data_IF_279129490094
#
_entry.id   IF_279129490094
#
_cell.length_a   1.000
_cell.length_b   1.000
_cell.length_c   1.000
_cell.angle_alpha   90.00
_cell.angle_beta   90.00
_cell.angle_gamma   90.00
#
_symmetry.space_group_name_H-M   'P 1'
#
loop_
_entity.id
_entity.type
_entity.pdbx_description
1 polymer ?
#
# COMPACT_ATOMS: atom_id res chain seq x y z
N UNK A 1 19.83 9.51 -3.88
CA UNK A 1 18.81 9.18 -3.53
C UNK A 1 17.43 9.73 -2.72
N UNK A 2 17.03 9.92 -3.72
CA UNK A 2 15.37 10.89 -3.45
C UNK A 2 14.28 9.87 -2.24
N UNK A 3 15.22 10.18 -0.99
CA UNK A 3 13.96 9.67 -0.17
C UNK A 3 12.74 9.86 -0.02
N UNK A 4 11.47 9.37 -0.74
CA UNK A 4 10.17 9.35 0.47
C UNK A 4 9.33 10.07 -1.07
N UNK A 5 8.46 9.85 -1.15
CA UNK A 5 7.30 10.61 -1.91
C UNK A 5 6.89 11.72 -1.23
N UNK A 6 6.90 13.00 -1.49
CA UNK A 6 6.26 14.37 -0.76
C UNK A 6 6.09 14.21 0.55
N UNK A 7 6.98 14.28 1.41
CA UNK A 7 6.25 14.36 2.74
C UNK A 7 5.59 15.47 3.31
N UNK A 8 4.47 15.51 3.51
CA UNK A 8 3.63 16.16 4.02
C UNK A 8 4.11 17.77 4.74
N UNK A 9 5.03 17.65 5.19
CA UNK A 9 5.78 18.91 5.41
C UNK A 9 6.50 19.76 4.53
N UNK A 10 6.69 18.85 3.45
CA UNK A 10 7.33 19.67 2.42
C UNK A 10 6.09 20.03 1.57
N UNK A 11 4.71 20.40 1.83
CA UNK A 11 4.04 20.43 1.19
C UNK A 11 4.10 21.85 0.61
N UNK A 12 4.16 22.70 -0.87
CA UNK A 12 4.70 23.85 -1.33
C UNK A 12 3.61 24.53 -0.56
N UNK A 13 3.93 26.26 -0.48
CA UNK A 13 3.37 27.10 0.52
C UNK A 13 2.32 27.78 -0.42
N UNK A 14 2.37 27.41 -1.57
CA UNK A 14 0.89 27.81 -2.56
C UNK A 14 0.21 27.44 -2.22
N UNK A 15 -0.06 25.59 -2.08
CA UNK A 15 -0.96 25.06 -1.72
C UNK A 15 -1.75 25.14 -0.39
N UNK A 16 -3.03 25.05 0.07
CA UNK A 16 -4.08 25.07 0.74
C UNK A 16 -3.46 24.66 2.03
N UNK A 17 -3.65 24.73 3.44
CA UNK A 17 -3.00 24.27 4.76
C UNK A 17 -3.17 22.47 4.53
N UNK A 18 -1.97 21.64 5.10
CA UNK A 18 -1.70 20.31 4.81
C UNK A 18 -3.26 19.71 4.99
N UNK A 19 -3.69 20.57 6.21
CA UNK A 19 -5.09 19.20 6.30
C UNK A 19 -6.18 19.30 5.52
N UNK A 20 -6.34 20.70 5.02
CA UNK A 20 -7.36 20.83 4.26
C UNK A 20 -6.84 19.80 2.61
N UNK A 21 -5.73 19.72 2.40
CA UNK A 21 -5.14 18.90 1.00
C UNK A 21 -5.40 17.20 1.45
N UNK A 22 -5.23 16.94 2.89
CA UNK A 22 -5.52 15.82 3.51
C UNK A 22 -6.90 15.35 3.23
N UNK A 23 -7.76 16.40 3.84
CA UNK A 23 -9.28 16.18 3.54
C UNK A 23 -9.90 16.22 2.34
N UNK A 24 -9.37 16.58 1.58
CA UNK A 24 -9.76 16.61 0.00
C UNK A 24 -9.30 15.32 -0.64
N UNK A 25 -7.97 14.91 -0.21
CA UNK A 25 -7.40 13.66 -0.66
C UNK A 25 -8.20 12.21 -0.47
N UNK A 26 -8.80 12.35 1.48
CA UNK A 26 -9.63 11.72 1.84
C UNK A 26 -11.25 11.03 1.44
N UNK A 27 -11.64 12.45 0.48
CA UNK A 27 -12.83 13.03 0.33
C UNK A 27 -12.92 11.78 -1.22
N UNK A 28 -11.33 12.23 -2.38
CA UNK A 28 -11.12 11.83 -3.53
C UNK A 28 -10.92 10.19 -3.56
N UNK A 29 -10.48 9.76 -2.18
CA UNK A 29 -10.46 8.21 -1.86
C UNK A 29 -11.77 7.68 -2.08
N UNK A 30 -12.58 7.98 -0.98
CA UNK A 30 -13.97 7.61 -0.77
C UNK A 30 -15.18 7.74 -1.63
N UNK A 31 -14.62 9.04 -2.65
CA UNK A 31 -15.64 9.03 -4.39
C UNK A 31 -15.26 8.31 -5.14
N UNK A 32 -14.13 7.69 -5.09
CA UNK A 32 -13.14 7.23 -6.54
C UNK A 32 -12.44 8.05 -7.35
N UNK A 33 -12.63 9.40 -7.16
CA UNK A 33 -12.11 10.02 -8.32
C UNK A 33 -10.39 10.18 -7.77
N UNK A 34 -9.42 9.26 -6.99
CA UNK A 34 -8.23 8.85 -7.27
C UNK A 34 -8.51 7.38 -8.66
N UNK A 35 -9.27 6.96 -8.65
CA UNK A 35 -9.40 5.95 -9.23
C UNK A 35 -9.60 6.18 -11.06
N UNK A 36 -10.71 7.05 -11.02
CA UNK A 36 -10.94 7.62 -12.24
C UNK A 36 -9.96 8.65 -12.54
N UNK A 37 -9.00 9.35 -11.84
CA UNK A 37 -7.66 9.81 -12.80
C UNK A 37 -6.43 9.14 -13.01
N UNK A 38 -6.40 8.26 -12.02
CA UNK A 38 -5.53 6.93 -12.23
C UNK A 38 -5.95 6.11 -13.87
N UNK A 39 -7.12 5.99 -13.76
CA UNK A 39 -7.42 5.32 -15.48
C UNK A 39 -7.19 6.45 -16.49
N UNK A 40 -7.64 7.04 -16.50
CA UNK A 40 -7.67 8.12 -17.51
C UNK A 40 -5.96 8.27 -17.96
N UNK A 41 -5.15 8.35 -16.78
CA UNK A 41 -4.03 8.66 -17.10
C UNK A 41 -3.03 7.50 -17.17
N UNK A 42 -3.64 6.54 -17.23
CA UNK A 42 -3.16 4.79 -17.55
C UNK A 42 -3.36 5.01 -19.10
N UNK A 43 -4.51 4.98 -19.63
CA UNK A 43 -4.87 5.10 -21.13
C UNK A 43 -3.94 6.10 -22.30
N UNK A 44 -4.03 7.29 -21.80
CA UNK A 44 -3.30 7.92 -22.26
C UNK A 44 -1.81 7.84 -22.25
N UNK A 45 -1.28 7.33 -20.93
CA UNK A 45 0.49 6.51 -21.08
C UNK A 45 0.56 5.62 -22.13
N UNK A 46 -0.60 4.71 -22.44
CA UNK A 46 -0.92 3.82 -23.11
C UNK A 46 -0.52 3.69 -24.36
N UNK A 47 -1.28 4.76 -24.68
CA UNK A 47 -1.40 5.53 -26.32
C UNK A 47 -0.40 6.25 -26.70
N UNK A 48 0.32 6.63 -25.65
CA UNK A 48 1.69 7.66 -26.24
C UNK A 48 3.19 6.84 -25.99
N UNK A 49 2.52 5.61 -25.75
CA UNK A 49 3.30 4.04 -25.83
C UNK A 49 2.62 3.58 -26.79
N UNK A 50 2.28 3.85 -28.17
CA UNK A 50 1.54 3.19 -29.09
C UNK A 50 0.71 1.80 -28.72
N UNK A 51 0.44 1.74 -27.23
CA UNK A 51 0.03 0.29 -26.98
C UNK A 51 -1.69 0.47 -26.79
N UNK A 52 -2.59 -0.60 -27.03
CA UNK A 52 -3.76 -0.65 -26.74
C UNK A 52 -4.18 0.03 -25.60
N UNK A 53 -5.20 0.68 -25.19
CA UNK A 53 -5.84 1.29 -23.97
C UNK A 53 -6.07 0.24 -23.11
N UNK A 54 -6.63 -1.05 -23.19
CA UNK A 54 -6.48 -2.21 -22.35
C UNK A 54 -5.16 -2.52 -22.24
N UNK A 55 -4.82 -3.22 -20.83
CA UNK A 55 -4.17 -3.63 -20.53
C UNK A 55 -4.54 -5.54 -20.97
N UNK A 56 -3.55 -6.17 -21.74
CA UNK A 56 -3.58 -7.54 -21.99
C UNK A 56 -2.99 -8.19 -20.67
N UNK A 57 -2.69 -7.72 -19.89
CA UNK A 57 -1.81 -8.73 -18.85
C UNK A 57 -1.49 -7.36 -18.01
N UNK A 58 -1.81 -7.57 -16.46
CA UNK A 58 -1.51 -6.84 -15.62
C UNK A 58 -1.14 -7.33 -14.55
N UNK A 59 0.17 -7.01 -13.61
CA UNK A 59 1.05 -7.06 -12.24
C UNK A 59 0.77 -6.46 -11.54
N UNK A 60 -0.04 -6.86 -10.36
CA UNK A 60 -0.40 -6.55 -9.12
C UNK A 60 0.75 -6.91 -8.08
N UNK A 61 1.57 -5.63 -8.01
CA UNK A 61 2.77 -6.19 -6.97
C UNK A 61 1.91 -5.29 -5.77
N UNK A 62 2.58 -6.24 -4.25
CA UNK A 62 1.60 -4.98 -3.31
C UNK A 62 3.28 -4.61 -2.28
N UNK A 63 3.29 -3.70 -2.20
CA UNK A 63 4.85 -3.41 -1.27
C UNK A 63 4.52 -2.58 -0.06
N UNK A 64 4.79 -3.06 0.78
CA UNK A 64 4.33 -2.77 2.37
C UNK A 64 5.49 -1.50 2.22
N UNK A 65 5.37 -0.39 2.69
CA UNK A 65 6.29 1.08 2.97
C UNK A 65 5.49 1.06 4.90
N UNK A 66 7.09 0.94 5.50
CA UNK A 66 7.21 1.62 6.74
C UNK A 66 6.53 2.84 6.85
N UNK A 67 5.32 2.53 7.75
CA UNK A 67 4.54 3.95 8.18
C UNK A 67 5.63 4.81 8.95
N UNK A 68 5.93 6.21 8.83
CA UNK A 68 6.50 7.24 9.94
C UNK A 68 5.58 7.06 11.49
N UNK A 69 6.76 6.50 11.85
CA UNK A 69 6.48 6.67 13.38
C UNK A 69 5.73 7.37 13.84
N UNK A 70 4.41 6.78 14.36
CA UNK A 70 3.54 7.86 14.81
C UNK A 70 3.80 8.10 16.51
N UNK A 71 4.74 9.10 16.12
CA UNK A 71 5.51 9.54 17.78
C UNK A 71 4.28 10.27 18.31
N UNK A 72 3.83 9.00 19.41
CA UNK A 72 3.53 9.53 20.42
C UNK A 72 4.02 8.58 21.82
N UNK A 73 3.98 8.90 22.78
CA UNK A 73 4.26 8.25 24.30
C UNK A 73 2.93 7.31 24.63
N UNK A 74 2.84 6.36 23.64
CA UNK A 74 1.79 5.36 23.95
C UNK A 74 2.47 4.03 24.86
N UNK A 75 1.49 4.31 26.27
CA UNK A 75 2.00 3.85 27.30
C UNK A 75 1.38 2.05 27.48
N UNK A 76 2.27 1.54 26.36
CA UNK A 76 2.30 0.13 26.24
C UNK A 76 2.31 -0.48 27.27
N UNK A 77 1.14 -0.77 28.05
CA UNK A 77 0.55 -2.03 29.56
C UNK A 77 1.03 -2.79 28.79
N UNK A 78 2.46 -3.61 29.15
CA UNK A 78 2.70 -4.98 29.02
C UNK A 78 1.55 -6.41 29.09
N UNK A 79 0.84 -6.40 28.39
CA UNK A 79 0.05 -7.96 28.25
C UNK A 79 1.03 -8.72 29.37
N UNK A 80 0.67 -9.30 29.84
CA UNK A 80 0.65 -10.49 30.59
C UNK A 80 -0.27 -11.73 30.19
N UNK A 81 0.25 -11.89 29.37
CA UNK A 81 -0.70 -13.31 28.97
C UNK A 81 0.06 -14.60 28.61
N UNK A 82 0.36 -15.67 29.48
CA UNK A 82 0.73 -16.88 29.20
C UNK A 82 0.36 -17.20 27.87
N UNK A 83 1.67 -17.85 27.54
CA UNK A 83 1.80 -18.43 26.25
C UNK A 83 1.13 -19.70 26.09
N UNK A 84 0.48 -19.72 24.95
CA UNK A 84 -0.68 -20.92 24.57
C UNK A 84 0.30 -21.81 23.71
N UNK A 85 1.04 -22.97 24.14
CA UNK A 85 2.37 -23.78 23.39
C UNK A 85 1.21 -24.77 22.47
N UNK A 86 0.67 -24.38 20.76
CA UNK A 86 0.08 -25.91 20.10
C UNK A 86 1.06 -26.54 20.16
N UNK A 87 0.75 -27.92 20.22
CA UNK A 87 1.22 -29.12 19.75
C UNK A 87 1.11 -29.70 18.23
N UNK A 88 2.25 -29.09 17.51
CA UNK A 88 2.07 -29.56 16.28
C UNK A 88 2.21 -31.18 15.79
N UNK A 89 1.35 -31.73 14.93
CA UNK A 89 1.78 -32.72 14.57
C UNK A 89 2.29 -32.99 12.96
N UNK A 90 3.33 -33.59 13.26
CA UNK A 90 4.36 -33.78 11.90
C UNK A 90 3.46 -34.46 11.11
N UNK A 91 3.31 -34.42 9.88
CA UNK A 91 2.85 -35.33 8.62
C UNK A 91 3.70 -35.52 8.00
N UNK A 92 4.95 -36.42 7.94
CA UNK A 92 5.81 -36.83 6.46
C UNK A 92 5.02 -37.50 5.91
N UNK A 93 5.02 -37.08 4.42
CA UNK A 93 4.49 -37.82 3.48
C UNK A 93 5.96 -38.31 3.00
N UNK A 94 5.88 -39.64 2.70
CA UNK A 94 6.86 -40.27 1.87
C UNK A 94 6.18 -40.54 0.58
N UNK A 95 6.42 -40.27 -0.89
CA UNK A 95 5.65 -40.43 -1.94
C UNK A 95 6.84 -41.12 -2.71
N UNK A 96 6.20 -42.04 -2.93
CA UNK A 96 7.51 -44.18 -3.17
C UNK A 96 7.57 -43.68 -4.67
N UNK A 97 8.74 -43.96 -5.16
CA UNK A 97 9.08 -43.85 -6.80
C UNK A 97 9.12 -45.41 -7.08
N UNK A 98 7.98 -45.86 -7.83
CA UNK A 98 7.95 -46.98 -8.93
C UNK A 98 7.09 -46.90 -10.18
N UNK A 99 7.30 -47.15 -11.19
CA UNK A 99 8.28 -48.00 -11.96
C UNK A 99 8.77 -47.77 -13.14
#
# INVERSE_FOLDING_TARGET
MLMTGCQWRALPKDLPPRSTVHEYLGLWEWDGTLARIHHALFVDVRELAGKEAGPSVAIIDSQSVKSAEKGGRGSIRRATTRAKRSKARSGTSSSTRSA
#
